data_IF_859312433277
#
_entry.id   IF_859312433277
#
_cell.length_a   1.000
_cell.length_b   1.000
_cell.length_c   1.000
_cell.angle_alpha   90.00
_cell.angle_beta   90.00
_cell.angle_gamma   90.00
#
_symmetry.space_group_name_H-M   'P 1'
#
loop_
_entity.id
_entity.type
_entity.pdbx_description
1 polymer ?
#
# COMPACT_ATOMS: atom_id res chain seq x y z
N UNK A 1 -34.58 -8.82 27.14
CA UNK A 1 -34.35 -7.09 27.06
C UNK A 1 -32.48 -7.33 27.09
N UNK A 2 -32.12 -6.94 26.16
CA UNK A 2 -30.63 -7.14 25.81
C UNK A 2 -30.47 -5.64 25.67
N UNK A 3 -29.83 -5.57 27.33
CA UNK A 3 -29.23 -4.15 27.52
C UNK A 3 -27.90 -4.27 26.79
N UNK A 4 -27.74 -3.51 25.58
CA UNK A 4 -26.41 -2.98 24.82
C UNK A 4 -25.97 -2.31 25.77
N UNK A 5 -24.48 -2.22 25.83
CA UNK A 5 -23.27 -1.31 26.95
C UNK A 5 -23.75 0.27 25.89
N UNK A 6 -23.21 0.94 27.11
CA UNK A 6 -22.66 2.18 25.59
C UNK A 6 -21.97 1.75 24.80
N UNK A 7 -22.14 2.35 23.45
CA UNK A 7 -20.45 2.16 22.63
C UNK A 7 -20.14 3.03 22.76
N UNK A 8 -18.40 2.49 22.95
CA UNK A 8 -17.60 3.61 23.77
C UNK A 8 -17.33 5.16 22.71
N UNK A 9 -17.66 6.17 23.96
CA UNK A 9 -17.20 7.76 22.80
C UNK A 9 -16.23 8.31 21.99
N UNK A 10 -16.16 7.43 20.73
CA UNK A 10 -14.44 8.29 20.22
C UNK A 10 -14.40 9.45 20.01
N UNK A 11 -13.39 10.08 20.46
CA UNK A 11 -12.97 11.46 21.35
C UNK A 11 -11.71 12.09 20.08
N UNK A 12 -11.84 13.20 19.36
CA UNK A 12 -10.73 13.65 19.01
C UNK A 12 -9.77 14.22 20.21
N UNK A 13 -8.45 13.82 19.99
CA UNK A 13 -7.23 14.32 20.47
C UNK A 13 -6.23 14.59 19.77
N UNK A 14 -5.76 16.15 19.33
CA UNK A 14 -4.66 16.72 18.80
C UNK A 14 -4.02 17.80 19.43
N UNK A 15 -2.65 17.70 19.78
CA UNK A 15 -1.74 17.96 20.17
C UNK A 15 -1.79 19.47 19.18
N UNK A 16 -1.29 20.61 19.71
CA UNK A 16 -1.08 21.84 18.83
C UNK A 16 0.35 22.10 18.73
N UNK A 17 0.80 22.20 17.79
CA UNK A 17 2.34 22.58 17.23
C UNK A 17 3.88 21.79 18.19
N UNK A 18 3.57 20.35 17.70
CA UNK A 18 4.31 19.90 18.49
C UNK A 18 5.57 19.39 17.90
N UNK A 19 6.00 20.03 16.89
CA UNK A 19 7.09 20.56 15.94
C UNK A 19 6.91 21.48 15.34
N UNK A 20 7.84 22.41 15.38
CA UNK A 20 8.70 23.65 14.89
C UNK A 20 9.01 23.88 13.32
N UNK A 21 7.98 24.12 12.46
CA UNK A 21 7.91 24.09 11.27
C UNK A 21 9.19 25.01 11.04
N UNK A 22 10.46 24.38 10.23
CA UNK A 22 11.93 24.95 10.02
C UNK A 22 12.53 24.37 8.97
N UNK A 23 13.70 24.84 8.37
CA UNK A 23 14.22 23.68 7.62
C UNK A 23 15.69 23.83 7.84
N UNK A 24 15.85 24.24 9.58
CA UNK A 24 16.91 23.61 10.17
C UNK A 24 17.47 22.33 9.98
N UNK A 25 16.25 21.10 10.01
CA UNK A 25 16.88 19.62 9.58
C UNK A 25 17.09 19.18 8.38
N UNK A 26 16.39 20.52 7.41
CA UNK A 26 16.93 19.71 6.02
C UNK A 26 18.21 20.26 5.86
N UNK A 27 18.56 20.86 6.28
CA UNK A 27 20.55 21.15 6.16
C UNK A 27 21.38 19.94 6.79
N UNK A 28 20.55 19.40 7.61
CA UNK A 28 20.89 18.17 8.85
C UNK A 28 20.55 16.90 8.28
N UNK A 29 20.87 16.34 6.88
CA UNK A 29 21.04 15.06 6.34
C UNK A 29 21.21 14.17 7.39
N UNK A 30 20.55 13.11 7.39
CA UNK A 30 20.49 11.72 8.72
C UNK A 30 19.94 12.21 9.98
N UNK A 31 19.36 13.41 10.30
CA UNK A 31 18.99 13.73 11.67
C UNK A 31 18.08 12.98 12.10
N UNK A 32 17.11 12.10 11.45
CA UNK A 32 16.45 11.21 12.45
C UNK A 32 16.90 10.15 12.88
N UNK A 33 17.91 9.77 12.15
CA UNK A 33 18.68 8.65 13.29
C UNK A 33 20.13 8.89 13.65
N UNK A 34 20.01 8.36 15.12
CA UNK A 34 21.13 9.09 16.24
C UNK A 34 22.82 8.24 15.33
N UNK A 35 22.97 7.18 14.53
CA UNK A 35 24.26 6.50 14.04
C UNK A 35 24.54 7.53 12.63
N UNK A 36 23.76 7.93 12.28
CA UNK A 36 23.95 9.04 10.80
C UNK A 36 24.52 10.11 10.80
N UNK A 37 23.41 10.84 11.72
CA UNK A 37 23.27 12.41 12.41
C UNK A 37 24.94 12.90 12.64
N UNK A 38 26.16 11.84 12.15
CA UNK A 38 27.09 12.35 12.65
C UNK A 38 27.80 12.70 11.48
N UNK A 39 27.50 12.82 10.57
CA UNK A 39 27.45 12.53 8.74
C UNK A 39 28.41 12.02 8.36
N UNK A 40 28.82 12.04 6.96
CA UNK A 40 29.70 10.52 6.29
C UNK A 40 31.23 10.58 6.39
N UNK A 41 31.47 9.59 7.48
CA UNK A 41 32.87 9.14 7.41
C UNK A 41 32.98 8.21 6.14
N UNK A 42 32.19 7.51 5.49
CA UNK A 42 32.31 6.74 4.72
C UNK A 42 30.85 6.97 3.34
N UNK A 43 31.61 6.68 2.32
CA UNK A 43 30.17 5.76 1.26
C UNK A 43 29.00 5.11 1.45
N UNK A 44 29.08 4.53 2.55
CA UNK A 44 27.87 3.72 3.26
C UNK A 44 27.33 4.44 3.80
N UNK A 45 27.27 5.51 4.15
CA UNK A 45 26.50 6.52 4.99
C UNK A 45 25.27 6.96 3.43
N UNK A 46 25.66 7.24 2.80
CA UNK A 46 24.78 7.67 1.29
C UNK A 46 24.20 6.76 1.57
N UNK A 47 24.12 5.31 1.09
CA UNK A 47 22.83 4.26 1.09
C UNK A 47 22.00 4.34 2.38
N UNK A 48 22.92 3.64 3.63
CA UNK A 48 22.12 4.10 5.10
C UNK A 48 21.34 4.95 5.35
N UNK A 49 21.46 6.48 4.65
CA UNK A 49 20.58 7.49 4.92
C UNK A 49 19.36 7.29 3.65
N UNK A 50 19.67 6.66 2.63
CA UNK A 50 18.01 6.38 1.96
C UNK A 50 17.54 5.34 2.51
N UNK A 51 17.96 4.28 2.75
CA UNK A 51 17.38 2.69 3.20
C UNK A 51 16.67 3.22 4.62
N UNK A 52 16.99 3.97 5.75
CA UNK A 52 16.47 4.03 6.99
C UNK A 52 15.67 5.42 6.55
N UNK A 53 15.59 6.25 5.79
CA UNK A 53 14.75 7.23 5.60
C UNK A 53 12.92 6.89 6.11
N UNK A 54 12.72 5.79 5.32
CA UNK A 54 11.10 5.27 5.99
C UNK A 54 11.50 4.57 7.00
N UNK A 55 12.38 3.86 7.60
CA UNK A 55 12.25 3.37 8.70
C UNK A 55 11.64 3.77 10.25
N UNK A 56 10.68 4.32 10.28
CA UNK A 56 10.45 5.37 11.38
C UNK A 56 10.69 4.86 12.65
N UNK A 57 10.69 3.39 12.82
CA UNK A 57 10.88 2.43 14.11
C UNK A 57 12.45 2.26 14.50
N UNK A 58 13.05 2.73 13.67
CA UNK A 58 14.06 3.10 14.04
C UNK A 58 14.88 4.39 14.47
N UNK A 59 14.19 5.55 14.24
CA UNK A 59 14.28 6.98 14.41
C UNK A 59 13.61 7.31 15.98
N UNK A 60 12.81 6.40 16.77
CA UNK A 60 11.88 6.80 17.99
C UNK A 60 11.41 5.28 18.07
N UNK A 61 11.28 5.22 19.67
CA UNK A 61 10.44 4.24 20.40
C UNK A 61 9.06 4.65 20.71
N UNK A 62 9.01 5.64 20.26
CA UNK A 62 7.18 6.35 20.27
C UNK A 62 6.20 5.97 19.37
N UNK A 63 5.11 5.11 19.66
CA UNK A 63 4.09 4.69 18.66
C UNK A 63 3.79 5.58 18.10
N UNK A 64 3.12 6.90 19.23
CA UNK A 64 2.42 7.77 18.68
C UNK A 64 3.14 8.97 18.10
N UNK A 65 4.13 8.91 17.90
CA UNK A 65 5.40 9.78 17.29
C UNK A 65 5.34 8.71 15.73
N UNK A 66 5.43 7.81 15.90
CA UNK A 66 5.22 6.65 14.43
C UNK A 66 4.23 6.66 13.92
N UNK A 67 3.02 6.59 14.30
CA UNK A 67 1.83 7.10 14.19
C UNK A 67 1.45 7.99 13.40
N UNK A 68 2.05 9.44 14.11
CA UNK A 68 1.45 10.76 13.03
C UNK A 68 2.54 10.82 12.16
N UNK A 69 3.86 9.73 11.88
CA UNK A 69 5.17 9.79 10.87
C UNK A 69 3.76 9.29 9.47
N UNK A 70 3.29 8.28 9.99
CA UNK A 70 3.05 7.03 8.96
C UNK A 70 1.14 7.83 8.73
N UNK A 71 0.89 8.61 9.57
CA UNK A 71 -0.65 9.46 8.62
C UNK A 71 0.02 10.78 8.32
N UNK A 72 1.18 11.08 8.39
CA UNK A 72 1.41 12.60 7.70
C UNK A 72 2.11 11.86 6.57
N UNK A 73 2.77 10.83 6.50
CA UNK A 73 3.25 9.69 4.89
C UNK A 73 2.10 9.49 4.28
N UNK A 74 0.63 8.96 4.68
CA UNK A 74 -0.16 8.35 3.70
C UNK A 74 -0.50 10.34 3.19
N UNK A 75 -0.69 11.30 3.56
CA UNK A 75 -1.04 12.33 3.06
C UNK A 75 -0.20 12.64 1.49
N UNK A 76 1.71 12.43 1.73
CA UNK A 76 2.26 13.11 1.07
C UNK A 76 2.04 11.85 -0.56
N UNK A 77 1.89 10.73 0.14
CA UNK A 77 1.58 9.65 -0.96
C UNK A 77 0.54 9.83 -1.68
N UNK A 78 -1.10 9.74 -0.76
CA UNK A 78 -2.18 10.74 -1.17
C UNK A 78 -2.08 11.49 -1.99
N UNK A 79 -1.48 13.06 -2.07
CA UNK A 79 -1.27 14.17 -2.41
C UNK A 79 -0.13 13.61 -4.37
N UNK A 80 0.49 12.78 -3.96
CA UNK A 80 1.44 12.22 -5.39
C UNK A 80 0.56 11.36 -6.12
N UNK A 81 -0.57 10.49 -5.43
CA UNK A 81 -1.19 10.31 -6.42
C UNK A 81 -2.40 11.21 -7.00
N UNK A 82 -3.19 11.75 -6.24
CA UNK A 82 -3.63 13.22 -6.71
C UNK A 82 -3.36 13.75 -7.80
N UNK A 83 -1.88 14.18 -8.08
CA UNK A 83 -0.80 14.85 -8.92
C UNK A 83 -0.45 13.91 -9.90
N UNK A 84 -0.61 12.69 -9.77
CA UNK A 84 -0.26 11.51 -10.85
C UNK A 84 -1.82 11.67 -11.79
N UNK A 85 -3.02 11.22 -10.80
CA UNK A 85 -4.43 11.49 -11.85
C UNK A 85 -4.67 12.86 -11.89
N UNK A 86 -4.48 13.96 -11.29
CA UNK A 86 -4.44 15.13 -12.56
C UNK A 86 -3.87 15.45 -13.57
N UNK A 87 -2.48 14.79 -13.25
CA UNK A 87 -1.39 14.47 -15.22
C UNK A 87 -2.32 13.49 -15.79
N UNK A 88 -3.01 12.53 -15.47
CA UNK A 88 -3.20 12.05 -16.54
C UNK A 88 -4.85 12.49 -17.05
N UNK A 89 -5.53 12.81 -15.73
CA UNK A 89 -6.49 14.03 -16.64
C UNK A 89 -6.45 14.87 -17.30
N UNK A 90 -4.64 15.60 -17.02
CA UNK A 90 -4.89 16.89 -18.03
C UNK A 90 -4.00 16.74 -18.98
N UNK A 91 -3.21 15.45 -18.64
CA UNK A 91 -2.81 14.78 -20.38
C UNK A 91 -4.03 13.98 -20.96
N UNK A 92 -4.96 13.60 -20.62
CA UNK A 92 -6.50 13.00 -20.87
C UNK A 92 -7.09 14.42 -21.09
N UNK A 93 -6.90 15.72 -21.27
CA UNK A 93 -7.63 16.40 -21.95
C UNK A 93 -7.41 17.81 -23.15
N UNK A 94 -5.86 18.07 -22.73
CA UNK A 94 -5.08 19.30 -23.04
C UNK A 94 -4.19 18.89 -24.50
N UNK A 95 -3.88 17.50 -24.43
CA UNK A 95 -3.04 16.68 -26.05
C UNK A 95 -3.61 15.62 -26.55
N UNK A 96 -4.94 15.32 -26.45
CA UNK A 96 -5.05 14.52 -27.13
C UNK A 96 -6.98 14.66 -27.72
N UNK A 97 -7.27 13.54 -28.49
CA UNK A 97 -8.62 13.56 -29.00
C UNK A 97 -9.75 12.85 -29.21
N UNK A 98 -10.36 12.40 -28.00
CA UNK A 98 -11.39 11.81 -27.41
C UNK A 98 -12.50 11.95 -28.38
N UNK A 99 -12.95 12.99 -28.73
CA UNK A 99 -13.74 13.55 -29.83
C UNK A 99 -14.21 12.54 -31.32
N UNK A 100 -13.05 12.48 -31.18
CA UNK A 100 -12.67 10.76 -32.13
C UNK A 100 -13.11 9.84 -31.81
N UNK A 101 -12.35 9.12 -30.91
CA UNK A 101 -12.44 8.01 -30.12
C UNK A 101 -13.90 7.08 -29.68
N UNK A 102 -14.39 8.52 -29.15
CA UNK A 102 -16.20 8.42 -28.95
C UNK A 102 -17.14 8.09 -30.19
N UNK A 103 -16.53 8.82 -31.13
CA UNK A 103 -17.17 8.87 -32.30
C UNK A 103 -16.70 7.65 -33.42
N UNK A 104 -15.41 7.18 -33.10
CA UNK A 104 -15.33 5.74 -33.80
C UNK A 104 -13.97 4.82 -33.09
N UNK A 105 -14.71 4.54 -32.06
CA UNK A 105 -13.58 3.39 -31.10
C UNK A 105 -13.16 2.06 -31.80
N UNK A 106 -13.85 1.44 -32.76
CA UNK A 106 -13.67 0.91 -33.19
C UNK A 106 -12.41 0.69 -34.68
N UNK A 107 -11.90 2.07 -35.37
CA UNK A 107 -10.64 2.08 -36.42
C UNK A 107 -10.47 3.08 -35.69
N UNK A 108 -10.16 3.86 -34.58
CA UNK A 108 -8.98 4.74 -33.92
C UNK A 108 -8.96 4.33 -32.38
N UNK A 109 -7.55 4.64 -32.49
CA UNK A 109 -6.94 4.09 -31.33
C UNK A 109 -6.80 4.69 -29.95
N UNK A 110 -6.41 4.26 -28.93
CA UNK A 110 -6.29 5.43 -27.19
C UNK A 110 -4.62 6.19 -27.52
N UNK A 111 -4.66 7.23 -27.83
CA UNK A 111 -3.67 8.31 -27.30
C UNK A 111 -3.34 9.10 -26.42
N UNK A 112 -2.57 9.34 -25.76
CA UNK A 112 -2.59 10.51 -24.57
C UNK A 112 -1.22 11.54 -24.71
N UNK A 113 -0.40 11.54 -25.28
CA UNK A 113 0.71 12.40 -25.18
C UNK A 113 1.52 12.58 -26.28
N UNK A 114 1.85 13.54 -26.62
CA UNK A 114 2.52 14.18 -27.76
C UNK A 114 3.83 14.78 -27.45
N UNK A 115 4.65 14.13 -28.19
CA UNK A 115 6.07 13.91 -28.07
C UNK A 115 6.79 15.30 -28.99
N UNK A 116 7.82 16.24 -28.16
CA UNK A 116 7.92 16.99 -28.71
C UNK A 116 9.24 16.94 -29.93
N UNK A 117 8.92 17.96 -30.69
CA UNK A 117 9.54 17.39 -32.30
C UNK A 117 11.37 17.97 -32.02
N UNK A 118 12.43 17.52 -31.78
CA UNK A 118 13.17 18.30 -31.34
C UNK A 118 14.99 17.32 -32.28
N UNK A 119 14.44 15.91 -32.23
CA UNK A 119 15.78 14.91 -33.08
C UNK A 119 15.14 13.69 -33.54
N UNK A 120 14.15 14.17 -34.40
CA UNK A 120 13.53 13.31 -34.74
C UNK A 120 12.76 11.71 -34.25
N UNK A 121 11.82 12.29 -32.85
CA UNK A 121 11.28 11.22 -31.89
C UNK A 121 9.59 11.89 -32.26
N UNK A 122 9.46 12.80 -33.25
CA UNK A 122 8.20 12.74 -33.04
C UNK A 122 7.81 11.39 -33.81
N UNK A 123 7.93 11.06 -34.15
CA UNK A 123 7.65 9.42 -35.13
C UNK A 123 6.77 8.53 -33.98
N UNK A 124 6.78 9.26 -32.72
CA UNK A 124 6.37 8.85 -31.65
C UNK A 124 4.28 9.28 -31.62
N UNK A 125 4.09 9.92 -32.25
CA UNK A 125 2.76 10.65 -32.08
C UNK A 125 2.11 9.85 -32.98
N UNK A 126 1.01 9.32 -32.52
CA UNK A 126 -0.50 9.03 -33.06
C UNK A 126 -1.34 9.40 -32.13
N UNK A 127 -2.19 9.22 -32.81
CA UNK A 127 -3.85 10.24 -32.28
C UNK A 127 -4.94 9.33 -31.03
N UNK A 128 -5.39 10.21 -30.13
CA UNK A 128 -6.91 10.20 -29.39
C UNK A 128 -7.20 9.49 -28.05
N UNK A 129 -7.36 10.59 -27.11
CA UNK A 129 -8.42 9.67 -25.64
C UNK A 129 -9.02 10.92 -24.77
N UNK A 130 -9.89 10.61 -23.81
CA UNK A 130 -10.37 11.35 -22.33
C UNK A 130 -10.93 10.24 -21.71
N UNK A 131 -11.99 10.67 -20.84
CA UNK A 131 -12.00 10.05 -19.56
C UNK A 131 -13.80 10.12 -18.95
N UNK A 132 -14.10 8.90 -18.11
CA UNK A 132 -14.37 9.41 -16.71
C UNK A 132 -14.92 8.09 -15.71
N UNK A 133 -15.74 7.70 -14.50
CA UNK A 133 -15.41 6.85 -12.93
C UNK A 133 -16.40 7.13 -12.25
N UNK A 134 -16.32 5.97 -11.36
CA UNK A 134 -16.49 5.63 -9.61
C UNK A 134 -17.44 4.62 -9.45
N UNK A 135 -18.13 3.89 -8.44
CA UNK A 135 -17.10 3.64 -7.30
C UNK A 135 -18.79 2.97 -6.36
N UNK A 136 -18.17 2.39 -4.86
CA UNK A 136 -17.37 2.91 -3.43
C UNK A 136 -18.21 1.18 -2.46
N UNK A 137 -17.84 1.31 -1.44
CA UNK A 137 -18.26 0.77 -0.33
C UNK A 137 -17.71 0.42 1.04
N UNK A 138 -17.97 -0.68 2.42
CA UNK A 138 -17.59 -0.56 3.90
C UNK A 138 -17.18 -1.98 4.40
N UNK A 139 -16.70 -1.77 5.86
CA UNK A 139 -16.46 -2.84 6.48
C UNK A 139 -16.15 -2.82 8.01
N UNK A 140 -15.15 -3.59 8.76
CA UNK A 140 -15.23 -4.69 8.71
C UNK A 140 -15.48 -5.12 10.62
N UNK A 141 -15.04 -4.14 11.92
CA UNK A 141 -14.84 -4.38 13.03
C UNK A 141 -15.28 -6.05 13.85
N UNK A 142 -16.98 -5.73 14.18
CA UNK A 142 -17.38 -6.53 14.95
C UNK A 142 -17.54 -8.14 15.11
N UNK A 143 -16.63 -8.62 14.03
CA UNK A 143 -16.67 -9.96 13.90
C UNK A 143 -15.68 -11.22 14.33
N UNK A 144 -14.49 -10.13 14.31
CA UNK A 144 -13.11 -11.21 14.73
C UNK A 144 -13.24 -11.99 16.01
N UNK A 145 -13.44 -11.09 16.95
CA UNK A 145 -13.58 -12.00 18.93
C UNK A 145 -13.88 -12.88 18.57
N UNK A 146 -16.00 -13.07 17.58
CA UNK A 146 -16.65 -14.20 18.10
C UNK A 146 -15.99 -15.47 17.54
N UNK A 147 -14.88 -16.04 17.35
CA UNK A 147 -14.47 -16.96 17.11
C UNK A 147 -13.23 -18.07 17.64
N UNK A 148 -13.50 -18.72 18.35
CA UNK A 148 -13.16 -19.73 19.18
C UNK A 148 -13.31 -21.35 19.16
N UNK A 149 -12.18 -21.95 18.85
CA UNK A 149 -13.27 -23.78 18.97
C UNK A 149 -11.92 -24.43 19.06
N UNK A 150 -12.47 -26.09 19.25
CA UNK A 150 -11.30 -27.14 20.16
C UNK A 150 -10.31 -27.63 19.82
N UNK A 151 -10.36 -27.16 18.54
CA UNK A 151 -8.72 -27.22 18.12
C UNK A 151 -7.63 -26.02 17.61
N UNK A 152 -8.83 -24.84 18.39
CA UNK A 152 -7.71 -23.51 17.59
C UNK A 152 -7.06 -23.14 19.22
N UNK A 153 -7.02 -23.96 20.39
CA UNK A 153 -6.37 -22.69 21.81
C UNK A 153 -7.44 -21.79 22.41
N UNK A 154 -6.79 -20.76 22.40
CA UNK A 154 -7.53 -19.46 22.46
C UNK A 154 -8.45 -19.11 21.52
N UNK A 155 -8.28 -19.40 20.23
CA UNK A 155 -8.33 -18.91 18.96
C UNK A 155 -7.65 -17.48 18.70
N UNK A 156 -8.73 -16.30 17.90
CA UNK A 156 -8.24 -14.91 17.81
C UNK A 156 -8.08 -14.18 19.21
N UNK A 157 -7.77 -14.69 20.72
CA UNK A 157 -7.24 -13.80 21.58
C UNK A 157 -5.68 -13.06 21.01
N UNK A 158 -5.94 -11.97 21.59
CA UNK A 158 -4.10 -11.41 21.28
C UNK A 158 -4.35 -10.70 19.46
N UNK A 159 -5.29 -11.31 18.71
CA UNK A 159 -5.34 -10.45 17.49
C UNK A 159 -5.60 -9.19 17.44
N UNK A 160 -6.60 -8.82 18.45
CA UNK A 160 -7.01 -7.15 17.63
C UNK A 160 -6.05 -6.30 18.78
N UNK A 161 -5.39 -7.05 19.82
CA UNK A 161 -4.43 -6.06 20.51
C UNK A 161 -3.25 -6.19 19.46
N UNK A 162 -2.23 -7.73 18.91
CA UNK A 162 -1.64 -7.37 17.57
C UNK A 162 -1.64 -6.36 16.51
N UNK A 163 -3.36 -6.32 15.92
CA UNK A 163 -3.42 -5.38 15.22
C UNK A 163 -3.79 -3.93 15.52
N UNK A 164 -3.72 -3.64 16.64
CA UNK A 164 -3.83 -2.20 17.00
C UNK A 164 -2.32 -1.64 17.86
N UNK A 165 -1.62 -2.49 17.88
CA UNK A 165 -0.35 -2.48 18.59
C UNK A 165 0.59 -2.27 17.36
N UNK A 166 0.67 -2.87 16.76
CA UNK A 166 1.87 -3.16 15.74
C UNK A 166 1.48 -2.75 14.17
N UNK A 167 1.62 -1.33 13.61
CA UNK A 167 1.65 -0.86 12.16
C UNK A 167 2.58 -2.21 11.28
N UNK A 168 3.60 -3.22 11.61
CA UNK A 168 3.85 -4.24 11.17
C UNK A 168 2.89 -5.54 11.23
N UNK A 169 2.26 -5.63 11.81
CA UNK A 169 1.01 -6.63 11.98
C UNK A 169 -0.02 -6.31 11.09
N UNK A 170 -0.33 -4.93 10.93
CA UNK A 170 -1.69 -4.58 10.07
C UNK A 170 -1.47 -4.38 8.75
N UNK A 171 0.22 -3.82 8.50
CA UNK A 171 0.43 -3.78 6.54
C UNK A 171 0.86 -4.83 6.06
N UNK A 172 1.14 -5.96 6.56
CA UNK A 172 1.20 -7.36 5.87
C UNK A 172 0.02 -8.30 5.37
N UNK A 173 -1.23 -7.98 6.60
CA UNK A 173 -2.40 -8.34 6.33
C UNK A 173 -2.88 -7.40 4.96
N UNK A 174 -3.22 -6.38 5.05
CA UNK A 174 -3.62 -5.38 4.15
C UNK A 174 -3.08 -5.55 2.75
N UNK A 175 -1.35 -5.97 3.00
CA UNK A 175 -0.95 -6.00 1.70
C UNK A 175 -1.14 -7.26 0.73
N UNK A 176 -1.39 -8.62 1.47
CA UNK A 176 -1.75 -9.54 1.19
C UNK A 176 -2.89 -9.59 0.52
N UNK A 177 -4.02 -9.31 1.72
CA UNK A 177 -5.11 -9.37 0.76
C UNK A 177 -5.09 -8.12 -0.83
N UNK A 178 -4.64 -6.84 -0.20
CA UNK A 178 -4.54 -6.28 -1.87
C UNK A 178 -4.26 -6.93 -2.81
N UNK A 179 -2.48 -7.47 -2.60
CA UNK A 179 -1.95 -8.05 -4.10
C UNK A 179 -2.91 -9.00 -4.23
N UNK A 180 -3.39 -9.94 -3.33
CA UNK A 180 -4.25 -10.75 -3.83
C UNK A 180 -5.42 -10.44 -4.94
N UNK A 181 -5.98 -9.52 -4.50
CA UNK A 181 -7.03 -8.80 -4.69
C UNK A 181 -6.77 -8.38 -6.42
N UNK A 182 -5.40 -6.81 -6.80
CA UNK A 182 -4.95 -7.01 -7.53
C UNK A 182 -4.76 -8.41 -8.60
N UNK A 183 -4.30 -9.23 -8.32
CA UNK A 183 -4.41 -10.14 -9.53
C UNK A 183 -5.83 -10.92 -9.58
N UNK A 184 -6.55 -10.77 -8.80
CA UNK A 184 -7.80 -11.15 -8.65
C UNK A 184 -8.31 -10.14 -10.13
N UNK A 185 -8.15 -9.06 -9.58
CA UNK A 185 -8.86 -7.75 -10.79
C UNK A 185 -8.03 -8.20 -12.25
N UNK A 186 -6.58 -8.48 -12.18
CA UNK A 186 -6.02 -9.05 -13.38
C UNK A 186 -6.87 -10.11 -14.08
N UNK A 187 -7.15 -11.02 -13.36
CA UNK A 187 -7.87 -12.10 -13.76
C UNK A 187 -9.52 -11.78 -14.71
N UNK A 188 -10.43 -11.53 -13.95
CA UNK A 188 -11.65 -10.33 -14.03
C UNK A 188 -11.09 -9.69 -15.27
N UNK A 189 -10.74 -8.25 -15.18
CA UNK A 189 -10.67 -7.26 -15.95
C UNK A 189 -10.35 -8.21 -17.54
N UNK A 190 -9.99 -9.58 -17.53
CA UNK A 190 -9.60 -10.05 -18.77
C UNK A 190 -10.68 -10.87 -19.51
N UNK A 191 -10.83 -11.47 -18.62
CA UNK A 191 -12.48 -13.00 -19.04
C UNK A 191 -13.61 -11.99 -18.49
N UNK A 192 -13.75 -11.10 -17.79
CA UNK A 192 -14.83 -9.84 -18.08
C UNK A 192 -14.68 -8.28 -18.03
N UNK A 193 -14.05 -7.99 -19.49
CA UNK A 193 -13.92 -6.84 -19.99
C UNK A 193 -15.11 -5.54 -19.76
N UNK A 194 -14.47 -4.76 -18.17
CA UNK A 194 -15.63 -3.97 -17.62
C UNK A 194 -16.09 -2.79 -18.46
N UNK A 195 -14.92 -1.99 -19.05
CA UNK A 195 -15.62 -0.64 -20.03
C UNK A 195 -15.47 -1.12 -21.21
N UNK A 196 -16.57 -0.06 -22.26
CA UNK A 196 -16.85 -0.76 -23.96
C UNK A 196 -15.33 -0.69 -24.74
N UNK A 197 -15.64 -1.22 -25.37
CA UNK A 197 -14.54 -1.21 -26.34
C UNK A 197 -13.08 -2.03 -25.80
N UNK A 198 -13.12 -2.06 -25.00
CA UNK A 198 -11.37 -2.72 -24.20
C UNK A 198 -11.46 -4.15 -24.81
N UNK A 199 -12.60 -5.00 -24.87
CA UNK A 199 -12.38 -5.99 -25.43
C UNK A 199 -11.93 -6.70 -26.78
N UNK A 200 -11.83 -5.59 -27.32
CA UNK A 200 -11.56 -5.79 -29.08
C UNK A 200 -10.11 -5.12 -29.03
N UNK A 201 -9.67 -4.11 -27.83
CA UNK A 201 -7.89 -3.18 -27.66
C UNK A 201 -7.50 -4.29 -26.72
N UNK A 202 -6.61 -5.33 -27.47
CA UNK A 202 -5.86 -6.40 -27.45
C UNK A 202 -4.29 -5.63 -26.56
N UNK A 203 -4.13 -4.59 -26.75
CA UNK A 203 -3.03 -4.35 -26.37
C UNK A 203 -3.21 -3.22 -24.62
N UNK A 204 -4.26 -2.63 -24.64
CA UNK A 204 -4.54 -2.98 -23.45
C UNK A 204 -4.98 -3.51 -22.67
N UNK A 205 -5.90 -4.37 -23.18
CA UNK A 205 -5.75 -5.61 -22.02
C UNK A 205 -5.11 -6.46 -21.65
N UNK A 206 -3.80 -7.08 -22.89
CA UNK A 206 -2.31 -7.47 -22.31
C UNK A 206 -2.08 -6.67 -21.26
N UNK A 207 -1.52 -5.30 -21.36
CA UNK A 207 -0.97 -4.53 -20.86
C UNK A 207 -1.64 -4.34 -19.18
N UNK A 208 -2.87 -4.49 -19.37
CA UNK A 208 -3.76 -4.15 -18.11
C UNK A 208 -3.37 -5.50 -16.86
N UNK A 209 -3.62 -6.65 -17.97
CA UNK A 209 -3.19 -7.55 -17.07
C UNK A 209 -1.57 -8.02 -16.18
N UNK A 210 -0.91 -7.76 -17.61
CA UNK A 210 0.31 -7.55 -16.77
C UNK A 210 0.63 -7.00 -15.71
N UNK A 211 0.45 -5.68 -16.27
CA UNK A 211 0.63 -4.52 -15.11
C UNK A 211 -0.19 -4.72 -13.67
N UNK A 212 -1.51 -5.46 -13.61
CA UNK A 212 -1.83 -5.99 -12.09
C UNK A 212 -1.14 -6.98 -11.65
N UNK A 213 -1.03 -8.53 -12.44
CA UNK A 213 -0.22 -9.28 -11.82
C UNK A 213 1.08 -9.20 -11.70
N UNK A 214 2.26 -8.53 -12.24
CA UNK A 214 2.98 -7.26 -11.44
C UNK A 214 3.41 -7.10 -10.44
N UNK A 215 2.39 -5.72 -9.81
CA UNK A 215 2.33 -5.13 -8.91
C UNK A 215 1.45 -6.47 -7.67
N UNK A 216 0.34 -7.46 -7.42
CA UNK A 216 -0.16 -8.07 -7.08
C UNK A 216 1.12 -9.03 -6.38
N UNK A 217 1.93 -9.10 -7.21
CA UNK A 217 2.89 -9.71 -6.81
C UNK A 217 4.17 -9.13 -6.22
N UNK A 218 4.80 -8.03 -6.51
CA UNK A 218 5.26 -7.28 -5.66
C UNK A 218 4.84 -6.93 -4.05
N UNK A 219 3.64 -6.44 -4.17
CA UNK A 219 2.72 -6.29 -2.70
C UNK A 219 2.55 -7.69 -2.12
N UNK A 220 2.59 -8.89 -2.38
CA UNK A 220 2.33 -10.19 -1.41
C UNK A 220 4.00 -10.54 -1.25
N UNK A 221 4.73 -10.30 -1.65
CA UNK A 221 6.34 -10.36 -1.40
C UNK A 221 6.70 -9.52 -0.31
N UNK A 222 5.92 -8.04 -0.22
CA UNK A 222 6.21 -6.91 0.57
C UNK A 222 5.50 -7.14 1.96
N UNK A 223 4.12 -8.12 2.06
CA UNK A 223 3.42 -8.81 2.86
C UNK A 223 4.49 -9.95 3.91
N UNK A 224 5.38 -11.18 2.91
CA UNK A 224 5.64 -11.71 3.69
C UNK A 224 7.23 -11.00 4.43
N UNK A 225 7.87 -10.26 3.35
CA UNK A 225 8.60 -8.72 4.45
C UNK A 225 7.91 -8.27 5.54
N UNK A 226 6.69 -7.42 5.27
CA UNK A 226 6.31 -7.03 6.89
C UNK A 226 5.93 -7.68 7.85
N UNK A 227 5.45 -8.75 7.49
CA UNK A 227 4.89 -10.23 8.34
C UNK A 227 6.48 -10.99 9.05
N UNK A 228 7.74 -10.78 8.33
CA UNK A 228 8.87 -11.31 8.90
C UNK A 228 9.33 -9.99 9.92
N UNK A 229 9.07 -8.67 9.62
CA UNK A 229 9.56 -8.04 10.73
C UNK A 229 8.73 -7.22 11.72
N UNK A 230 7.43 -7.93 11.43
CA UNK A 230 6.58 -7.74 13.02
C UNK A 230 7.13 -8.91 13.62
N UNK A 231 7.25 -10.48 13.33
CA UNK A 231 8.01 -11.43 14.44
C UNK A 231 9.54 -10.84 14.53
N UNK A 232 10.20 -9.84 13.85
CA UNK A 232 11.45 -9.94 15.00
C UNK A 232 11.73 -8.36 15.53
N UNK A 233 10.39 -7.64 15.93
CA UNK A 233 10.48 -6.61 16.17
C UNK A 233 9.38 -6.51 17.55
N UNK A 234 8.31 -6.74 16.94
CA UNK A 234 6.80 -6.45 17.33
C UNK A 234 6.07 -7.89 18.24
N UNK A 235 6.76 -9.09 17.84
CA UNK A 235 5.92 -10.04 18.60
C UNK A 235 6.68 -10.39 20.22
N UNK A 236 5.76 -10.80 20.95
CA UNK A 236 6.24 -11.02 22.13
C UNK A 236 5.46 -12.51 22.50
N UNK A 237 6.34 -13.28 23.00
CA UNK A 237 5.74 -14.54 23.41
C UNK A 237 5.11 -14.46 24.41
N UNK A 238 5.17 -13.24 25.61
CA UNK A 238 4.75 -13.61 27.27
C UNK A 238 3.47 -12.76 26.75
N UNK A 239 2.88 -12.37 25.82
CA UNK A 239 1.48 -11.51 25.99
C UNK A 239 0.49 -13.00 24.41
N UNK A 240 1.30 -13.32 23.53
CA UNK A 240 0.54 -14.09 22.36
C UNK A 240 1.22 -15.79 23.25
N UNK A 241 0.99 -16.09 24.07
CA UNK A 241 1.16 -17.55 24.68
C UNK A 241 -0.07 -18.26 24.53
N UNK A 242 0.19 -19.30 24.03
CA UNK A 242 -0.99 -20.63 23.48
C UNK A 242 -2.33 -19.80 22.35
N UNK A 243 -1.98 -19.33 21.82
CA UNK A 243 -3.26 -19.22 20.82
C UNK A 243 -2.67 -19.44 18.88
N UNK A 244 -3.34 -19.15 18.39
CA UNK A 244 -2.89 -19.41 16.89
C UNK A 244 -1.77 -19.41 16.34
N UNK A 245 -0.80 -18.04 16.55
CA UNK A 245 0.54 -17.66 15.90
C UNK A 245 1.55 -18.38 16.69
N UNK A 246 1.73 -18.61 17.83
CA UNK A 246 2.55 -19.69 18.84
C UNK A 246 2.50 -20.79 18.31
N UNK A 247 1.35 -21.50 18.40
CA UNK A 247 1.24 -23.18 17.72
C UNK A 247 1.12 -23.24 16.51
N UNK A 248 1.23 -22.22 15.37
CA UNK A 248 2.23 -22.39 14.14
C UNK A 248 3.62 -22.06 14.11
N UNK A 249 4.50 -21.47 15.42
CA UNK A 249 5.70 -21.38 15.12
C UNK A 249 6.00 -22.99 15.54
N UNK A 250 5.21 -23.85 17.06
CA UNK A 250 5.66 -24.68 17.48
C UNK A 250 5.80 -26.06 16.71
N UNK A 251 5.03 -25.57 15.57
CA UNK A 251 4.72 -26.81 14.35
C UNK A 251 5.34 -26.44 13.08
N UNK A 252 6.17 -25.15 12.64
CA UNK A 252 7.08 -24.58 12.25
C UNK A 252 7.84 -25.97 11.32
N UNK A 253 8.39 -26.51 11.35
CA UNK A 253 9.81 -27.53 10.64
C UNK A 253 8.59 -28.36 10.02
N UNK A 254 7.50 -28.63 10.90
CA UNK A 254 6.94 -29.83 10.19
C UNK A 254 5.67 -28.91 8.75
N UNK A 255 5.75 -28.27 9.29
CA UNK A 255 5.08 -27.25 7.81
C UNK A 255 6.00 -27.17 7.06
N UNK A 256 7.22 -26.35 7.16
CA UNK A 256 8.05 -26.20 5.98
C UNK A 256 8.16 -27.90 5.27
N UNK A 257 8.48 -28.56 6.31
CA UNK A 257 8.91 -30.07 5.70
C UNK A 257 7.67 -30.79 4.49
N UNK A 258 7.04 -29.99 4.86
CA UNK A 258 5.59 -30.82 3.59
C UNK A 258 5.27 -29.59 2.69
N UNK A 259 6.35 -28.82 2.43
CA UNK A 259 5.83 -27.55 1.51
C UNK A 259 7.31 -27.47 0.31
N UNK A 260 8.17 -28.38 0.80
CA UNK A 260 9.49 -28.69 0.42
C UNK A 260 9.83 -30.10 -0.29
#
# INVERSE_FOLDING_TARGET
MIIRSPKPEVKILVDRGPVKSSFEEWARAGHFSRTIAKGPDTTTWIWNLHADAQDFNSHTSELDEISQRVFSACFGQLSIIFLGLSGMYFHGARFPNYEAWLSDPTHIGPSALVVWQIVGQEILNDDVIYKTNWGIGNGLKDILEAHKGPFIGQGHKGLYEILTTSWHAQLPLNLAMLGSLTIVVAHHMYVMPPYPYLATDYGTQLSLFIYHIWIGGFIIVGAAAHATIFMVRDYDPTTQYNDLLDRVFRHRDAIISHLN
#
